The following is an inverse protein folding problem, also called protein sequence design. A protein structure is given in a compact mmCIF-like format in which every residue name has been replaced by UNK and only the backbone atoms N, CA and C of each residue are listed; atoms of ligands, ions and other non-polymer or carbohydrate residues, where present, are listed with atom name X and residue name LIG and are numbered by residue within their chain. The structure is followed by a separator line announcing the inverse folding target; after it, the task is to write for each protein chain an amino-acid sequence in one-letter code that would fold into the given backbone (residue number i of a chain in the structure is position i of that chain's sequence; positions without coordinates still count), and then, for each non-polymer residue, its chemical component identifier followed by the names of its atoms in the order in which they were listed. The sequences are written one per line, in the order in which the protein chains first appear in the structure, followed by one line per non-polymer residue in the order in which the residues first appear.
data_IF_568197457832
#
_entry.id   IF_568197457832
#
_cell.length_a   1.000
_cell.length_b   1.000
_cell.length_c   1.000
_cell.angle_alpha   90.00
_cell.angle_beta   90.00
_cell.angle_gamma   90.00
#
_symmetry.space_group_name_H-M   'P 1'
#
loop_
_entity.id
_entity.type
_entity.pdbx_description
1 polymer ?
#
# COMPACT_ATOMS: atom_id res chain seq x y z
N UNK A 1 7.32 -12.23 -16.60
CA UNK A 1 6.72 -11.72 -15.84
C UNK A 1 7.49 -10.88 -14.60
N UNK A 2 7.23 -9.41 -14.15
CA UNK A 2 8.23 -8.73 -13.34
C UNK A 2 7.90 -9.66 -12.11
N UNK A 3 8.74 -10.15 -11.20
CA UNK A 3 8.69 -10.60 -10.15
C UNK A 3 9.42 -9.93 -8.82
N UNK A 4 8.56 -9.75 -7.62
CA UNK A 4 9.08 -8.67 -6.49
C UNK A 4 8.90 -10.28 -5.57
N UNK A 5 9.94 -9.66 -4.67
CA UNK A 5 9.90 -10.19 -2.60
C UNK A 5 10.16 -8.70 -2.06
N UNK A 6 9.04 -9.08 -0.93
CA UNK A 6 9.06 -8.01 0.16
C UNK A 6 9.74 -8.24 1.36
N UNK A 7 10.35 -8.09 2.19
CA UNK A 7 11.21 -8.21 3.20
C UNK A 7 11.09 -6.97 4.49
N UNK A 8 10.30 -7.33 5.39
CA UNK A 8 10.14 -6.29 6.66
C UNK A 8 10.83 -6.85 7.85
N UNK A 9 11.38 -6.04 8.27
CA UNK A 9 12.71 -6.20 9.43
C UNK A 9 12.06 -5.18 10.63
N UNK A 10 12.27 -6.27 11.48
CA UNK A 10 11.58 -5.64 12.83
C UNK A 10 11.03 -6.66 14.01
N UNK A 11 11.95 -6.75 14.88
CA UNK A 11 11.27 -7.57 15.87
C UNK A 11 9.66 -7.55 16.19
N UNK A 12 9.59 -6.18 16.46
CA UNK A 12 7.65 -5.84 16.76
C UNK A 12 7.22 -6.27 15.59
N UNK A 13 7.99 -6.71 14.64
CA UNK A 13 6.24 -7.33 13.99
C UNK A 13 5.65 -8.87 13.83
N UNK A 14 6.95 -9.48 14.65
CA UNK A 14 7.11 -10.62 14.88
C UNK A 14 6.67 -11.26 15.98
N UNK A 15 6.89 -10.39 17.08
CA UNK A 15 6.11 -10.64 18.27
C UNK A 15 4.51 -10.10 18.13
N UNK A 16 4.22 -9.62 16.77
CA UNK A 16 2.99 -9.21 17.17
C UNK A 16 2.40 -7.16 17.51
N UNK A 17 3.14 -6.74 18.04
CA UNK A 17 3.26 -5.69 18.73
C UNK A 17 2.95 -4.42 17.64
N UNK A 18 3.02 -4.76 16.53
CA UNK A 18 2.72 -3.47 15.36
C UNK A 18 1.99 -4.91 13.91
N UNK A 19 1.42 -3.57 13.51
CA UNK A 19 0.93 -4.96 12.04
C UNK A 19 1.76 -4.08 10.86
N UNK A 20 2.31 -5.83 10.19
CA UNK A 20 2.96 -4.81 8.92
C UNK A 20 1.94 -4.21 7.93
N UNK A 21 2.23 -3.13 7.94
CA UNK A 21 1.04 -2.23 7.19
C UNK A 21 2.13 -1.63 6.05
N UNK A 22 3.25 -1.82 5.96
CA UNK A 22 4.18 -1.56 5.16
C UNK A 22 4.17 -2.69 4.09
N UNK A 23 4.60 -4.23 3.93
CA UNK A 23 4.53 -4.74 3.25
C UNK A 23 3.21 -4.48 2.55
N UNK A 24 2.11 -4.60 3.19
CA UNK A 24 0.45 -4.11 2.67
C UNK A 24 0.46 -3.05 1.23
N UNK A 25 1.04 -1.77 1.97
CA UNK A 25 0.92 -0.70 0.73
C UNK A 25 2.18 -0.69 -0.21
N UNK A 26 2.79 -1.78 -0.02
CA UNK A 26 4.24 -1.58 -1.11
C UNK A 26 3.64 -3.02 -1.85
N UNK A 27 2.88 -4.09 -1.88
CA UNK A 27 2.36 -5.00 -2.10
C UNK A 27 1.34 -4.12 -3.59
N UNK A 28 0.27 -2.98 -2.72
CA UNK A 28 -0.76 -2.61 -3.53
C UNK A 28 -0.27 -1.52 -4.72
N UNK A 29 0.95 -1.08 -4.42
CA UNK A 29 1.54 0.05 -5.40
C UNK A 29 2.17 -0.67 -6.63
N UNK A 30 2.84 -1.88 -6.35
CA UNK A 30 3.72 -2.68 -7.06
C UNK A 30 2.57 -3.44 -7.96
N UNK A 31 1.42 -4.00 -7.36
CA UNK A 31 0.68 -4.73 -8.18
C UNK A 31 -0.36 -3.73 -8.96
N UNK A 32 -0.21 -2.68 -8.94
CA UNK A 32 -1.18 -1.53 -10.05
C UNK A 32 -0.41 -1.44 -11.17
N UNK A 33 1.03 -1.18 -10.62
CA UNK A 33 1.99 -1.30 -12.27
C UNK A 33 2.69 -2.52 -12.60
N UNK A 34 1.91 -3.59 -12.44
CA UNK A 34 1.94 -4.77 -13.14
C UNK A 34 3.20 -5.76 -12.28
N UNK A 35 3.50 -5.61 -11.61
CA UNK A 35 4.69 -6.45 -10.94
C UNK A 35 3.97 -7.30 -9.71
N UNK A 36 4.42 -8.19 -9.53
CA UNK A 36 4.01 -9.87 -9.21
C UNK A 36 4.73 -9.96 -7.76
N UNK A 37 3.89 -9.41 -6.31
CA UNK A 37 4.25 -9.62 -5.12
C UNK A 37 3.99 -11.46 -4.82
N UNK A 38 5.58 -12.06 -4.96
CA UNK A 38 5.35 -13.76 -5.03
C UNK A 38 5.55 -13.82 -3.91
N UNK A 39 6.79 -12.99 -2.85
CA UNK A 39 6.78 -13.13 -1.44
C UNK A 39 6.69 -12.42 -0.61
N UNK A 40 6.15 -12.38 0.22
CA UNK A 40 6.17 -11.29 1.88
C UNK A 40 6.85 -12.03 2.83
N UNK A 41 8.41 -11.61 3.41
CA UNK A 41 8.70 -12.32 4.38
C UNK A 41 9.30 -11.05 5.79
N UNK A 42 8.78 -11.36 6.72
CA UNK A 42 8.92 -10.70 7.84
C UNK A 42 10.21 -11.36 8.84
N UNK A 43 11.28 -10.69 9.37
CA UNK A 43 12.81 -11.31 9.79
C UNK A 43 13.14 -10.43 10.96
N UNK A 44 12.99 -11.06 11.96
CA UNK A 44 14.06 -10.06 12.78
C UNK A 44 15.22 -9.39 12.23
N UNK A 45 15.38 -8.18 13.55
CA UNK A 45 17.03 -7.65 13.18
C UNK A 45 18.02 -8.08 13.39
N UNK A 46 18.14 -9.36 12.96
CA UNK A 46 19.63 -10.13 12.96
C UNK A 46 20.37 -10.27 11.92
N UNK A 47 21.59 -10.15 11.53
CA UNK A 47 22.28 -10.08 10.70
C UNK A 47 22.51 -11.95 9.51
N UNK A 48 22.22 -12.65 10.53
CA UNK A 48 22.20 -14.03 9.72
C UNK A 48 21.12 -14.19 8.75
N UNK A 49 19.71 -13.83 9.67
CA UNK A 49 18.09 -13.95 9.31
C UNK A 49 18.36 -12.62 7.83
N UNK A 50 19.10 -11.58 7.91
CA UNK A 50 18.84 -10.35 6.83
C UNK A 50 19.65 -11.02 5.49
N UNK A 51 21.12 -11.53 6.02
CA UNK A 51 22.26 -11.85 5.05
C UNK A 51 21.31 -13.53 4.25
N UNK A 52 20.68 -14.19 4.71
CA UNK A 52 19.66 -15.53 4.43
C UNK A 52 19.01 -15.05 3.86
N UNK A 53 18.12 -13.80 4.01
CA UNK A 53 17.11 -13.44 3.33
C UNK A 53 17.21 -12.99 1.81
N UNK A 54 18.51 -12.46 1.93
CA UNK A 54 18.99 -11.93 0.23
C UNK A 54 19.55 -12.84 0.02
N UNK A 55 20.67 -13.98 0.32
CA UNK A 55 21.23 -14.75 -0.46
C UNK A 55 20.47 -15.80 -0.92
N UNK A 56 18.93 -15.97 -0.30
CA UNK A 56 17.87 -16.53 -1.16
C UNK A 56 17.03 -15.81 -1.90
N UNK A 57 16.90 -14.68 -2.20
CA UNK A 57 16.52 -13.56 -2.92
C UNK A 57 17.11 -12.85 -4.44
N UNK A 58 18.66 -13.09 -4.61
CA UNK A 58 19.49 -12.95 -5.37
C UNK A 58 19.05 -13.66 -6.70
N UNK A 59 18.80 -13.42 -7.86
CA UNK A 59 18.28 -13.83 -9.15
C UNK A 59 17.12 -15.09 -9.02
N UNK A 60 16.59 -14.54 -8.09
CA UNK A 60 15.31 -15.74 -7.92
C UNK A 60 14.29 -14.44 -8.47
N UNK A 61 14.21 -13.26 -8.14
CA UNK A 61 13.01 -12.08 -8.30
C UNK A 61 14.02 -10.97 -8.64
N UNK A 62 13.06 -10.18 -9.58
CA UNK A 62 13.99 -9.42 -10.04
C UNK A 62 13.64 -7.96 -9.41
N UNK A 63 13.05 -7.98 -8.18
CA UNK A 63 13.20 -6.59 -7.26
C UNK A 63 12.84 -7.42 -5.54
N UNK A 64 13.64 -6.68 -4.75
CA UNK A 64 13.62 -6.97 -3.58
C UNK A 64 13.65 -5.64 -3.03
N UNK A 65 12.34 -5.26 -1.93
CA UNK A 65 12.08 -4.51 -1.14
C UNK A 65 12.23 -5.08 0.37
N UNK A 66 13.23 -4.03 1.10
CA UNK A 66 13.15 -4.21 2.20
C UNK A 66 13.08 -2.81 3.00
N UNK A 67 12.34 -3.09 4.16
CA UNK A 67 11.63 -2.14 5.59
C UNK A 67 12.19 -1.99 6.53
N UNK A 68 12.47 -1.08 7.05
CA UNK A 68 13.15 -1.56 8.53
C UNK A 68 14.93 -1.79 8.65
N UNK A 69 15.24 -1.39 9.82
CA UNK A 69 16.79 -1.38 10.19
C UNK A 69 17.51 -0.25 9.53
N UNK A 70 17.18 0.80 9.58
CA UNK A 70 17.89 2.07 8.49
C UNK A 70 17.78 3.21 9.44
N UNK A 71 17.40 3.22 10.70
CA UNK A 71 17.72 4.06 11.74
C UNK A 71 19.07 4.82 12.24
N UNK A 72 18.72 5.11 13.58
CA UNK A 72 20.45 5.29 14.20
C UNK A 72 20.73 4.78 15.34
N UNK A 73 19.91 3.65 15.95
CA UNK A 73 20.36 2.86 16.98
C UNK A 73 20.74 1.74 16.87
N UNK A 74 21.20 1.06 17.53
CA UNK A 74 21.88 -0.03 17.32
C UNK A 74 21.81 -1.18 16.81
N UNK A 75 20.60 -1.29 16.81
CA UNK A 75 19.85 -2.23 16.56
C UNK A 75 19.09 -2.45 15.05
N UNK A 76 19.55 -1.34 14.42
CA UNK A 76 19.49 -0.51 13.09
C UNK A 76 20.21 -1.09 12.01
N UNK A 77 20.98 -2.31 11.58
CA UNK A 77 22.03 -3.07 11.16
C UNK A 77 21.99 -3.33 9.54
N UNK A 78 20.83 -2.90 9.28
CA UNK A 78 20.23 -3.07 7.40
C UNK A 78 21.79 -2.80 6.50
N UNK A 79 22.41 -1.59 6.61
CA UNK A 79 23.31 -0.76 6.13
C UNK A 79 24.58 -1.60 5.90
N UNK A 80 24.96 -2.11 7.34
CA UNK A 80 26.08 -2.81 7.70
C UNK A 80 26.08 -3.93 6.69
N UNK A 81 24.53 -5.06 6.55
CA UNK A 81 24.57 -6.42 6.43
C UNK A 81 24.35 -5.73 4.94
N UNK A 82 23.67 -4.75 4.42
CA UNK A 82 24.10 -4.52 2.79
C UNK A 82 25.10 -4.00 2.33
N UNK A 83 26.48 -3.35 3.25
CA UNK A 83 27.84 -3.33 3.09
C UNK A 83 28.18 -4.88 2.75
N UNK A 84 27.86 -5.76 3.79
CA UNK A 84 28.53 -6.89 3.66
C UNK A 84 28.16 -7.54 2.74
N UNK A 85 27.38 -8.26 2.11
CA UNK A 85 26.04 -8.58 1.08
C UNK A 85 26.71 -8.08 -0.13
N UNK A 86 26.68 -7.01 -0.25
CA UNK A 86 27.32 -6.35 -1.95
C UNK A 86 28.91 -6.22 -1.57
N UNK A 87 29.43 -6.80 -0.94
CA UNK A 87 31.13 -6.52 -1.13
C UNK A 87 31.04 -4.89 -0.95
N UNK A 88 31.03 -4.11 -0.17
CA UNK A 88 30.58 -2.90 -0.16
C UNK A 88 31.31 -2.39 0.62
N UNK A 89 31.71 -0.94 1.15
CA UNK A 89 31.61 -0.31 2.29
C UNK A 89 30.95 1.18 2.66
N UNK A 90 31.22 1.36 4.17
CA UNK A 90 30.11 2.87 4.05
C UNK A 90 30.80 4.27 3.45
N UNK A 91 30.91 4.90 3.56
CA UNK A 91 31.25 6.15 2.68
C UNK A 91 30.31 7.63 3.22
N UNK A 92 31.14 8.53 3.96
CA UNK A 92 30.37 9.77 4.04
C UNK A 92 30.12 10.40 2.72
N UNK A 93 28.26 10.94 3.10
CA UNK A 93 27.76 11.68 2.12
C UNK A 93 27.40 13.03 2.26
N UNK A 94 28.12 13.81 1.85
CA UNK A 94 28.18 15.55 2.28
C UNK A 94 26.63 16.26 1.91
N UNK A 95 25.91 15.87 0.76
CA UNK A 95 24.75 16.66 0.42
C UNK A 95 23.89 15.40 1.60
N UNK A 96 23.37 13.99 1.68
CA UNK A 96 22.73 13.69 2.72
C UNK A 96 23.01 14.37 3.96
N UNK A 97 24.29 14.72 4.98
CA UNK A 97 24.39 15.51 5.93
C UNK A 97 24.08 16.78 5.55
N UNK A 98 24.20 17.28 4.84
CA UNK A 98 23.62 18.46 4.70
C UNK A 98 22.06 18.69 4.72
N UNK A 99 21.39 17.55 3.87
CA UNK A 99 20.03 17.35 4.49
C UNK A 99 19.66 16.84 5.71
N UNK A 100 20.14 16.20 6.68
CA UNK A 100 20.26 15.73 7.90
C UNK A 100 20.15 17.42 8.73
N UNK A 101 20.92 17.92 8.56
CA UNK A 101 21.10 19.37 9.31
C UNK A 101 19.88 19.93 9.07
N UNK A 102 19.53 20.21 7.70
CA UNK A 102 18.49 20.82 7.64
C UNK A 102 17.11 20.53 7.95
N UNK A 103 16.76 19.50 8.07
CA UNK A 103 15.39 18.64 8.66
C UNK A 103 15.46 18.74 10.25
N UNK A 104 16.54 18.71 11.01
CA UNK A 104 16.94 19.10 12.49
C UNK A 104 16.90 20.54 12.94
N UNK A 105 17.15 21.75 11.82
CA UNK A 105 17.20 22.89 11.82
C UNK A 105 15.26 23.22 11.91
N UNK A 106 15.00 23.02 11.43
CA UNK A 106 13.65 23.35 10.82
C UNK A 106 12.45 22.24 11.88
N UNK A 107 12.86 21.19 12.23
CA UNK A 107 11.71 20.36 12.90
C UNK A 107 11.71 20.15 14.09
N UNK A 108 13.36 20.27 14.59
CA UNK A 108 13.74 19.72 15.78
C UNK A 108 14.40 20.73 16.80
N UNK A 109 13.86 21.02 17.94
CA UNK A 109 14.58 22.07 18.60
C UNK A 109 16.31 21.74 19.45
N UNK A 110 16.38 20.55 19.04
CA UNK A 110 17.92 19.71 19.70
C UNK A 110 18.85 20.43 18.75
N UNK A 111 19.94 20.57 19.49
CA UNK A 111 21.04 19.89 17.90
C UNK A 111 21.52 18.31 17.76
N UNK A 112 21.65 18.49 16.56
CA UNK A 112 22.14 17.31 15.81
C UNK A 112 22.87 16.63 16.52
N UNK A 113 22.44 15.06 17.18
CA UNK A 113 23.65 13.97 17.30
C UNK A 113 24.42 13.67 16.92
N UNK A 114 25.48 12.97 17.48
CA UNK A 114 26.67 12.07 16.32
C UNK A 114 25.99 10.94 15.81
N UNK A 115 24.62 10.25 16.61
CA UNK A 115 24.21 8.98 15.83
C UNK A 115 23.25 9.61 14.67
N UNK A 116 22.59 10.39 14.97
CA UNK A 116 22.31 11.32 13.56
C UNK A 116 22.94 11.55 12.38
N UNK A 117 24.26 12.45 12.74
CA UNK A 117 25.36 12.41 12.30
C UNK A 117 26.26 11.45 11.28
N UNK A 118 25.87 10.22 11.75
CA UNK A 118 26.54 8.70 11.52
C UNK A 118 25.55 8.13 10.39
N UNK A 119 24.41 8.45 10.26
CA UNK A 119 23.12 8.48 9.54
C UNK A 119 23.72 8.96 8.12
N UNK A 120 24.86 9.53 7.41
CA UNK A 120 25.42 10.07 6.76
C UNK A 120 26.06 9.14 6.14
N UNK A 121 26.92 8.43 6.79
CA UNK A 121 27.32 7.19 6.15
C UNK A 121 26.58 6.17 5.30
N UNK A 122 26.62 5.72 4.56
CA UNK A 122 25.47 4.75 3.39
C UNK A 122 26.32 4.11 2.08
N UNK A 123 26.34 3.32 1.92
CA UNK A 123 27.06 2.27 0.97
C UNK A 123 27.93 2.48 -0.21
N UNK A 124 28.49 2.66 -0.56
CA UNK A 124 29.56 3.70 -1.62
C UNK A 124 28.87 3.36 -3.11
N UNK A 125 28.35 1.84 -3.16
CA UNK A 125 27.92 1.28 -4.59
C UNK A 125 26.85 1.87 -4.57
N UNK A 126 25.82 2.17 -3.76
CA UNK A 126 24.34 2.45 -3.52
C UNK A 126 23.87 3.76 -4.43
N UNK A 127 22.89 3.61 -5.10
CA UNK A 127 21.79 4.91 -5.58
C UNK A 127 21.20 5.07 -4.59
N UNK A 128 21.20 6.29 -3.65
CA UNK A 128 20.21 7.13 -2.72
C UNK A 128 19.19 7.14 -3.12
N UNK A 129 17.93 6.90 -2.60
CA UNK A 129 16.37 7.59 -2.21
C UNK A 129 16.23 8.43 -1.68
N UNK A 130 15.79 9.48 -2.14
CA UNK A 130 15.83 10.89 -1.08
C UNK A 130 14.32 10.60 -0.18
N UNK A 131 14.76 10.55 1.41
CA UNK A 131 13.89 10.98 1.92
C UNK A 131 13.30 11.99 2.54
N UNK A 132 12.51 12.79 1.80
CA UNK A 132 12.33 14.00 2.46
C UNK A 132 11.66 14.34 3.97
N UNK A 133 11.26 13.39 4.51
CA UNK A 133 10.47 12.98 5.98
C UNK A 133 11.51 12.64 6.96
N UNK A 134 12.59 12.68 6.46
CA UNK A 134 13.61 11.68 7.75
C UNK A 134 14.80 11.67 7.44
N UNK A 135 15.61 11.26 8.51
CA UNK A 135 17.08 10.97 8.44
C UNK A 135 17.67 9.68 7.40
N UNK A 136 17.15 8.49 7.08
CA UNK A 136 17.58 7.69 6.76
C UNK A 136 17.27 7.72 5.86
N UNK A 137 17.94 7.77 4.78
CA UNK A 137 17.94 7.73 2.84
C UNK A 137 17.46 6.25 2.33
N UNK A 138 16.97 6.20 1.58
CA UNK A 138 16.66 4.55 0.61
C UNK A 138 17.80 4.24 0.34
N UNK A 139 18.12 3.15 -0.38
CA UNK A 139 19.52 2.88 -0.96
C UNK A 139 18.88 1.47 -2.00
N UNK A 140 19.68 1.86 -3.09
CA UNK A 140 19.17 1.29 -4.06
C UNK A 140 20.87 0.34 -4.64
N UNK A 141 20.84 -1.17 -5.00
CA UNK A 141 22.13 -1.58 -5.53
C UNK A 141 21.48 -3.03 -6.27
N UNK A 142 21.99 -3.41 -7.65
CA UNK A 142 22.40 -4.52 -8.27
C UNK A 142 22.98 -5.47 -7.92
N UNK A 143 22.56 -6.60 -7.94
CA UNK A 143 23.31 -7.95 -7.81
C UNK A 143 22.75 -8.82 -8.99
N UNK A 144 23.88 -9.07 -9.75
CA UNK A 144 22.71 -9.96 -10.82
C UNK A 144 22.14 -9.48 -11.69
N UNK A 145 20.84 -10.26 -11.61
CA UNK A 145 19.48 -10.34 -12.38
C UNK A 145 18.67 -9.28 -11.08
N UNK A 146 19.01 -8.84 -10.26
CA UNK A 146 18.09 -8.37 -9.06
C UNK A 146 18.14 -6.95 -8.68
N UNK A 147 17.18 -6.27 -8.33
CA UNK A 147 17.65 -4.91 -8.03
C UNK A 147 17.27 -5.11 -6.45
N UNK A 148 18.02 -4.66 -5.33
CA UNK A 148 17.81 -4.68 -3.87
C UNK A 148 17.54 -3.13 -3.28
N UNK A 149 16.50 -2.98 -3.18
CA UNK A 149 15.90 -1.83 -2.85
C UNK A 149 15.58 -1.51 -1.08
N UNK A 150 16.05 -0.78 0.18
CA UNK A 150 16.32 -0.64 1.29
C UNK A 150 15.76 0.63 1.98
N UNK A 151 14.27 0.21 2.27
CA UNK A 151 13.35 1.53 2.92
C UNK A 151 13.47 1.79 4.98
N UNK A 152 13.13 2.82 4.70
CA UNK A 152 13.10 3.22 5.90
C UNK A 152 11.87 2.53 6.95
N UNK A 153 11.72 1.95 7.93
CA UNK A 153 10.71 1.12 8.84
C UNK A 153 9.73 1.85 8.79
N UNK A 154 9.50 3.61 8.62
CA UNK A 154 8.47 4.69 9.62
C UNK A 154 7.49 4.42 8.22
N UNK A 155 6.65 4.22 8.27
CA UNK A 155 5.43 4.21 7.09
C UNK A 155 5.10 5.23 6.48
N UNK A 156 5.17 7.10 6.78
CA UNK A 156 4.87 8.00 6.43
C UNK A 156 5.84 8.16 5.22
N UNK A 157 7.34 7.99 5.77
CA UNK A 157 8.36 8.12 4.87
C UNK A 157 8.36 6.53 3.80
N UNK A 158 8.47 5.70 4.08
CA UNK A 158 8.51 4.73 3.10
C UNK A 158 7.48 4.77 2.10
N UNK A 159 5.79 5.38 2.43
CA UNK A 159 5.13 5.35 1.41
C UNK A 159 5.70 6.92 -0.15
N UNK A 160 6.06 7.85 0.82
CA UNK A 160 6.54 8.60 -0.12
C UNK A 160 7.53 8.07 -0.95
N UNK A 161 8.73 7.30 -0.57
CA UNK A 161 9.62 7.05 -1.06
C UNK A 161 9.05 5.86 -2.41
N UNK A 162 8.49 5.35 -2.16
CA UNK A 162 7.21 4.31 -3.39
C UNK A 162 7.13 4.91 -3.71
N UNK A 163 6.28 5.93 -3.79
CA UNK A 163 5.10 6.70 -4.52
C UNK A 163 6.01 7.43 -5.67
N UNK A 164 6.75 8.33 -5.44
CA UNK A 164 7.46 9.41 -5.51
C UNK A 164 8.89 8.97 -6.14
N UNK A 165 9.42 7.83 -6.15
CA UNK A 165 10.92 7.48 -6.54
C UNK A 165 11.13 6.00 -6.96
N UNK A 166 10.41 5.55 -6.17
CA UNK A 166 10.46 3.63 -6.35
C UNK A 166 9.72 3.35 -7.55
N UNK A 167 8.18 3.97 -7.79
CA UNK A 167 6.96 2.87 -8.83
C UNK A 167 8.12 3.86 -10.12
N UNK A 168 8.50 5.16 -10.26
CA UNK A 168 8.31 5.81 -11.41
C UNK A 168 9.95 4.93 -11.76
N UNK A 169 10.84 4.70 -10.58
CA UNK A 169 11.82 4.11 -11.03
C UNK A 169 11.83 2.60 -11.80
N UNK A 170 10.81 1.77 -11.25
CA UNK A 170 10.15 0.50 -11.90
C UNK A 170 9.87 0.65 -13.14
N UNK A 171 8.63 1.45 -13.36
CA UNK A 171 8.17 1.53 -14.62
C UNK A 171 8.91 2.20 -15.67
N UNK A 172 10.35 2.31 -15.54
CA UNK A 172 11.09 2.80 -16.25
C UNK A 172 12.03 1.60 -17.25
N UNK A 173 12.65 0.84 -16.18
CA UNK A 173 13.54 0.38 -15.58
C UNK A 173 12.89 -0.95 -16.20
N UNK A 174 11.80 -1.22 -15.79
CA UNK A 174 11.35 -2.53 -16.57
C UNK A 174 9.61 -2.30 -17.39
N UNK A 175 9.46 -3.08 -18.28
CA UNK A 175 8.06 -2.68 -19.11
C UNK A 175 7.12 -3.33 -18.57
N UNK A 176 6.69 -2.70 -18.08
CA UNK A 176 5.70 -3.03 -16.73
C UNK A 176 4.60 -3.03 -17.87
N UNK A 177 3.30 -4.12 -17.33
CA UNK A 177 2.24 -4.10 -17.80
C UNK A 177 1.20 -3.39 -17.03
N UNK A 178 0.13 -2.82 -17.49
CA UNK A 178 -0.91 -1.56 -16.57
C UNK A 178 -1.94 -3.16 -16.21
N UNK A 179 -2.10 -2.89 -15.11
CA UNK A 179 -3.41 -3.71 -14.31
C UNK A 179 -4.45 -3.14 -14.41
N UNK A 180 -5.50 -2.88 -14.62
CA UNK A 180 -6.99 -2.31 -14.20
C UNK A 180 -7.89 -3.60 -13.69
N UNK A 181 -8.19 -2.84 -11.99
CA UNK A 181 -9.42 -3.76 -11.85
C UNK A 181 -10.59 -2.48 -11.24
N UNK A 182 -11.88 -2.89 -11.60
CA UNK A 182 -13.11 -2.82 -11.25
C UNK A 182 -13.92 -3.64 -10.41
N UNK A 183 -14.49 -3.04 -8.95
CA UNK A 183 -15.15 -3.95 -7.93
C UNK A 183 -16.34 -3.68 -8.15
N UNK A 184 -17.30 -4.64 -8.80
CA UNK A 184 -18.79 -4.38 -8.46
C UNK A 184 -19.38 -4.83 -7.27
N UNK A 185 -20.22 -4.10 -6.38
CA UNK A 185 -20.75 -4.81 -5.40
C UNK A 185 -22.26 -5.42 -5.44
N UNK A 186 -22.71 -6.19 -5.05
CA UNK A 186 -23.66 -7.06 -5.02
C UNK A 186 -24.26 -7.00 -3.83
N UNK A 187 -25.60 -7.00 -3.91
CA UNK A 187 -26.41 -7.45 -1.97
C UNK A 187 -27.34 -8.64 -2.56
N UNK A 188 -27.87 -9.29 -1.72
CA UNK A 188 -29.10 -10.42 -1.82
C UNK A 188 -28.93 -11.12 -2.08
N UNK A 189 -27.86 -12.07 -2.96
CA UNK A 189 -27.60 -13.29 -3.70
C UNK A 189 -26.20 -13.87 -3.54
N UNK A 190 -26.31 -14.61 -3.20
CA UNK A 190 -25.22 -15.85 -2.33
C UNK A 190 -23.91 -16.05 -3.68
N UNK A 191 -23.00 -16.09 -3.30
CA UNK A 191 -21.82 -16.61 -4.54
C UNK A 191 -22.09 -17.15 -5.08
N UNK A 192 -22.27 -18.73 -5.31
CA UNK A 192 -22.95 -19.83 -5.99
C UNK A 192 -24.25 -19.36 -7.17
N UNK A 193 -24.90 -18.75 -6.59
CA UNK A 193 -26.41 -18.29 -7.51
C UNK A 193 -25.73 -17.33 -8.65
N UNK A 194 -24.75 -16.30 -8.00
CA UNK A 194 -24.19 -15.54 -9.02
C UNK A 194 -22.88 -16.19 -9.69
N UNK A 195 -22.10 -16.91 -9.20
CA UNK A 195 -20.81 -17.88 -10.14
C UNK A 195 -21.98 -18.40 -10.91
N UNK A 196 -23.23 -19.23 -10.81
CA UNK A 196 -24.20 -20.02 -11.97
C UNK A 196 -24.21 -19.12 -12.88
N UNK A 197 -25.06 -18.02 -12.83
CA UNK A 197 -25.34 -16.68 -13.70
C UNK A 197 -24.34 -16.52 -14.82
N UNK A 198 -23.30 -16.26 -14.03
CA UNK A 198 -21.84 -15.89 -14.62
C UNK A 198 -20.84 -17.05 -15.79
N UNK A 199 -21.39 -18.49 -15.41
CA UNK A 199 -20.62 -19.16 -16.02
C UNK A 199 -20.50 -19.10 -17.37
N UNK A 200 -20.75 -18.65 -18.11
CA UNK A 200 -20.92 -18.13 -19.70
C UNK A 200 -20.24 -17.18 -19.67
N UNK A 201 -20.28 -16.40 -18.95
CA UNK A 201 -19.50 -14.97 -18.91
C UNK A 201 -17.90 -15.28 -18.99
N UNK A 202 -17.44 -16.09 -17.93
CA UNK A 202 -16.69 -16.71 -17.11
C UNK A 202 -15.49 -17.20 -18.40
N UNK A 203 -16.20 -18.02 -18.95
CA UNK A 203 -15.87 -18.98 -20.11
C UNK A 203 -15.51 -18.26 -21.25
N UNK A 204 -15.69 -17.31 -21.47
CA UNK A 204 -15.75 -16.11 -22.98
C UNK A 204 -14.89 -14.92 -22.63
N UNK A 205 -14.32 -14.60 -21.17
CA UNK A 205 -13.60 -13.63 -21.02
C UNK A 205 -12.34 -14.27 -21.20
N UNK A 206 -11.58 -13.40 -22.55
CA UNK A 206 -9.84 -13.53 -22.59
C UNK A 206 -9.25 -13.69 -21.68
N UNK A 207 -7.92 -14.19 -22.04
CA UNK A 207 -6.91 -14.97 -21.22
C UNK A 207 -6.51 -13.53 -20.24
N UNK A 208 -6.27 -12.39 -20.69
CA UNK A 208 -5.89 -10.87 -20.27
C UNK A 208 -6.91 -10.71 -19.04
N UNK A 209 -8.09 -11.00 -18.84
CA UNK A 209 -9.27 -10.60 -17.78
C UNK A 209 -9.09 -11.93 -16.87
N UNK A 210 -9.88 -11.40 -15.86
CA UNK A 210 -9.68 -12.65 -14.57
C UNK A 210 -11.24 -11.62 -13.67
N UNK A 211 -12.04 -12.69 -13.58
CA UNK A 211 -13.37 -12.48 -12.39
C UNK A 211 -12.74 -13.26 -11.31
N UNK A 212 -13.13 -12.53 -10.10
CA UNK A 212 -12.66 -12.86 -8.71
C UNK A 212 -14.16 -12.91 -7.60
N UNK A 213 -14.40 -13.61 -7.34
CA UNK A 213 -15.66 -13.47 -6.26
C UNK A 213 -15.11 -13.17 -4.77
N UNK A 214 -15.47 -12.14 -3.81
CA UNK A 214 -14.97 -11.62 -2.80
C UNK A 214 -16.27 -11.76 -1.84
N UNK A 215 -16.78 -12.85 -1.01
CA UNK A 215 -17.78 -12.77 -0.40
C UNK A 215 -17.63 -12.29 0.75
N UNK A 216 -18.34 -11.65 1.67
CA UNK A 216 -18.60 -11.07 2.57
C UNK A 216 -19.84 -11.28 3.40
N UNK A 217 -20.25 -11.10 4.63
CA UNK A 217 -21.73 -10.73 5.30
C UNK A 217 -22.97 -10.30 4.48
N UNK A 218 -23.49 -11.14 3.54
CA UNK A 218 -24.62 -10.07 2.86
C UNK A 218 -24.73 -9.66 2.00
N UNK A 219 -23.29 -9.87 0.90
CA UNK A 219 -22.69 -9.43 -0.30
C UNK A 219 -21.68 -10.21 -1.26
N UNK A 220 -21.50 -9.99 -1.79
CA UNK A 220 -20.59 -10.05 -3.08
C UNK A 220 -19.80 -9.00 -3.65
N UNK A 221 -18.75 -8.98 -3.36
CA UNK A 221 -18.14 -8.24 -4.99
C UNK A 221 -17.41 -8.98 -5.78
N UNK A 222 -17.62 -8.14 -6.98
CA UNK A 222 -17.34 -9.12 -7.83
C UNK A 222 -16.09 -8.01 -8.44
N UNK A 223 -15.01 -8.37 -8.77
CA UNK A 223 -13.53 -7.85 -8.87
C UNK A 223 -13.28 -8.44 -10.28
N UNK A 224 -13.39 -7.70 -11.41
CA UNK A 224 -13.45 -7.77 -13.17
C UNK A 224 -11.56 -7.21 -12.84
N UNK A 225 -10.82 -7.54 -13.53
CA UNK A 225 -9.35 -7.65 -13.80
C UNK A 225 -8.78 -7.64 -14.78
N UNK A 226 -8.01 -6.74 -15.35
CA UNK A 226 -7.19 -6.76 -16.59
C UNK A 226 -5.89 -6.57 -16.55
N UNK A 227 -5.23 -7.27 -17.43
CA UNK A 227 -3.70 -6.80 -18.06
C UNK A 227 -3.35 -6.53 -19.15
N UNK A 228 -2.12 -5.94 -19.89
CA UNK A 228 -1.64 -6.04 -20.99
C UNK A 228 -1.59 -4.52 -21.30
N UNK A 229 -0.50 -4.39 -22.48
CA UNK A 229 0.47 -2.65 -22.52
C UNK A 229 -0.25 -1.61 -23.28
N UNK A 230 -1.51 -1.79 -23.78
CA UNK A 230 -2.46 -0.60 -24.04
C UNK A 230 -3.74 -0.31 -23.12
N UNK A 231 -3.10 0.78 -22.23
CA UNK A 231 -4.29 0.87 -21.39
C UNK A 231 -5.33 1.77 -21.58
N UNK A 232 -6.02 2.00 -23.15
CA UNK A 232 -6.99 2.67 -23.70
C UNK A 232 -7.81 1.70 -24.21
N UNK A 233 -7.26 0.56 -25.11
CA UNK A 233 -7.86 -0.63 -25.18
C UNK A 233 -8.32 -1.30 -24.13
N UNK A 234 -7.31 -1.58 -22.89
CA UNK A 234 -7.87 -1.93 -21.55
C UNK A 234 -9.05 -1.59 -21.20
N UNK A 235 -8.94 -0.13 -20.96
CA UNK A 235 -10.16 0.62 -19.82
C UNK A 235 -11.57 0.41 -21.07
N UNK A 236 -11.42 0.15 -22.40
CA UNK A 236 -12.35 0.49 -23.59
C UNK A 236 -13.40 -1.03 -23.51
N UNK A 237 -12.34 -2.77 -23.37
CA UNK A 237 -12.91 -3.53 -23.28
C UNK A 237 -13.12 -3.85 -21.68
N UNK A 238 -12.68 -3.18 -20.37
CA UNK A 238 -13.05 -3.31 -19.19
C UNK A 238 -14.65 -2.64 -18.85
N UNK A 239 -14.57 -1.51 -19.72
CA UNK A 239 -16.20 -0.96 -19.46
C UNK A 239 -17.20 -1.81 -20.51
N UNK A 240 -16.66 -2.49 -21.87
CA UNK A 240 -17.48 -3.38 -22.51
C UNK A 240 -18.41 -4.67 -21.62
N UNK A 241 -17.24 -5.45 -20.70
CA UNK A 241 -17.70 -6.11 -19.69
C UNK A 241 -18.28 -5.73 -18.44
N UNK A 242 -18.03 -4.88 -17.90
CA UNK A 242 -18.66 -4.22 -17.20
C UNK A 242 -20.25 -3.73 -17.59
N UNK A 243 -20.51 -3.41 -18.32
CA UNK A 243 -22.00 -3.59 -19.12
C UNK A 243 -22.26 -4.86 -19.27
N UNK A 244 -21.69 -6.19 -19.78
CA UNK A 244 -22.47 -7.24 -19.81
C UNK A 244 -22.81 -7.43 -18.49
N UNK A 245 -22.02 -7.63 -17.24
CA UNK A 245 -22.42 -7.36 -16.03
C UNK A 245 -23.55 -7.22 -15.52
N UNK A 246 -23.33 -5.68 -16.22
CA UNK A 246 -25.20 -5.06 -15.70
C UNK A 246 -26.07 -5.74 -16.08
N UNK A 247 -25.84 -6.31 -17.05
CA UNK A 247 -26.98 -6.53 -18.38
C UNK A 247 -27.34 -8.31 -17.91
N UNK A 248 -26.72 -9.21 -17.48
CA UNK A 248 -26.66 -10.52 -16.59
C UNK A 248 -26.98 -10.16 -15.15
N UNK A 249 -26.82 -9.60 -14.30
CA UNK A 249 -27.27 -9.35 -12.74
C UNK A 249 -28.26 -8.44 -12.30
N UNK A 250 -28.44 -7.06 -13.16
CA UNK A 250 -29.12 -6.33 -13.27
C UNK A 250 -29.23 -5.74 -11.85
N UNK A 251 -30.20 -5.94 -11.41
CA UNK A 251 -30.58 -5.37 -9.67
C UNK A 251 -30.16 -5.50 -8.46
N UNK A 252 -29.14 -6.88 -8.84
CA UNK A 252 -28.11 -7.49 -7.74
C UNK A 252 -27.16 -6.46 -7.74
N UNK A 253 -26.59 -5.89 -8.94
CA UNK A 253 -25.10 -4.87 -8.83
C UNK A 253 -26.25 -3.51 -8.07
N UNK A 254 -25.53 -3.00 -7.15
CA UNK A 254 -25.64 -1.69 -6.05
C UNK A 254 -24.74 -0.79 -6.61
N UNK A 255 -23.81 -1.05 -7.34
CA UNK A 255 -22.76 -0.23 -7.58
C UNK A 255 -21.47 -0.70 -7.82
N UNK A 256 -20.66 0.47 -8.21
CA UNK A 256 -19.05 0.16 -7.54
C UNK A 256 -18.70 0.20 -6.05
N UNK A 257 -17.27 -0.75 -6.20
CA UNK A 257 -16.35 -0.27 -4.27
C UNK A 257 -15.87 0.86 -4.75
N UNK A 258 -16.11 1.55 -3.69
CA UNK A 258 -15.40 3.03 -4.06
C UNK A 258 -14.06 2.70 -3.35
N UNK A 259 -13.07 3.70 -4.06
CA UNK A 259 -11.82 3.72 -3.56
C UNK A 259 -11.44 4.56 -2.31
N UNK A 260 -12.80 4.93 -1.81
CA UNK A 260 -12.51 5.74 -0.60
C UNK A 260 -13.55 5.05 0.51
N UNK A 261 -13.81 5.28 1.38
CA UNK A 261 -14.82 5.13 2.67
C UNK A 261 -16.03 5.55 2.24
N UNK A 262 -17.08 4.65 2.88
CA UNK A 262 -19.04 4.81 2.57
C UNK A 262 -18.93 6.07 2.81
N UNK A 263 -18.60 6.76 4.21
CA UNK A 263 -18.73 8.16 4.90
C UNK A 263 -18.09 9.20 4.15
N UNK A 264 -17.33 8.81 3.67
CA UNK A 264 -16.30 9.45 1.92
C UNK A 264 -17.21 9.73 1.28
N UNK A 265 -17.68 8.96 0.73
CA UNK A 265 -18.87 9.24 -0.65
C UNK A 265 -19.89 9.98 -0.14
N UNK A 266 -20.64 9.58 1.14
CA UNK A 266 -22.05 10.56 1.37
C UNK A 266 -21.56 11.50 1.57
N UNK A 267 -20.46 12.02 2.07
CA UNK A 267 -19.88 13.06 2.39
C UNK A 267 -19.89 13.95 0.71
N UNK A 268 -19.36 13.64 -0.02
CA UNK A 268 -19.29 14.26 -1.18
C UNK A 268 -20.65 14.38 -1.99
N UNK A 269 -21.64 13.34 -2.01
CA UNK A 269 -23.03 13.55 -2.66
C UNK A 269 -23.83 14.33 -1.91
N UNK A 270 -23.41 14.60 -0.51
CA UNK A 270 -24.39 15.73 0.47
C UNK A 270 -23.78 17.26 0.12
N UNK A 271 -22.64 17.35 -0.17
CA UNK A 271 -22.15 18.25 -0.35
C UNK A 271 -22.30 18.93 -1.69
N UNK A 272 -22.36 18.12 -3.04
CA UNK A 272 -22.90 18.22 -4.28
C UNK A 272 -24.84 18.77 -4.09
N UNK A 273 -25.03 18.21 -3.01
CA UNK A 273 -26.72 18.10 -3.42
C UNK A 273 -26.78 19.51 -2.42
N UNK A 274 -26.07 20.24 -1.45
CA UNK A 274 -26.50 21.46 -0.53
C UNK A 274 -27.45 20.68 0.43
N UNK A 275 -27.17 19.26 0.91
CA UNK A 275 -28.02 18.75 1.71
C UNK A 275 -26.75 18.29 3.30
N UNK A 276 -27.74 18.57 4.16
CA UNK A 276 -27.76 17.90 5.67
C UNK A 276 -27.27 16.56 5.89
N UNK A 277 -27.18 16.19 7.07
CA UNK A 277 -27.36 14.92 7.93
C UNK A 277 -27.16 15.38 9.65
N UNK A 278 -28.19 14.91 10.01
CA UNK A 278 -28.17 14.90 11.63
C UNK A 278 -28.10 13.04 11.95
N UNK A 279 -27.26 12.68 13.06
CA UNK A 279 -28.10 11.47 13.61
C UNK A 279 -28.54 11.17 15.24
N UNK A 280 -29.09 10.50 15.25
CA UNK A 280 -29.88 9.98 15.95
C UNK A 280 -29.82 8.59 16.99
N UNK A 281 -28.93 8.35 17.62
CA UNK A 281 -28.26 7.31 18.04
C UNK A 281 -28.15 6.71 19.74
N UNK A 282 -28.41 5.29 19.93
CA UNK A 282 -28.79 4.46 21.03
C UNK A 282 -27.81 3.25 21.27
N UNK A 283 -28.60 2.71 20.48
CA UNK A 283 -27.59 1.00 20.14
C UNK A 283 -26.25 0.95 19.91
N UNK A 284 -25.82 2.09 18.44
CA UNK A 284 -24.69 2.25 17.90
C UNK A 284 -23.39 2.86 18.77
N UNK A 285 -24.07 3.20 19.86
CA UNK A 285 -22.81 4.12 20.85
C UNK A 285 -22.31 5.68 20.26
N UNK A 286 -22.89 6.07 19.04
CA UNK A 286 -22.06 7.42 18.47
C UNK A 286 -21.66 6.91 17.28
N UNK A 287 -21.57 5.65 17.14
CA UNK A 287 -20.71 5.02 16.49
C UNK A 287 -20.61 5.31 14.53
N UNK A 288 -21.57 6.12 14.17
CA UNK A 288 -22.48 6.50 12.93
C UNK A 288 -22.19 7.99 13.05
N UNK A 289 -22.05 8.57 14.01
CA UNK A 289 -21.57 10.14 14.24
C UNK A 289 -20.03 9.98 13.58
N UNK A 290 -19.47 9.26 14.53
CA UNK A 290 -17.57 9.06 14.88
C UNK A 290 -17.40 9.07 13.37
N UNK A 291 -18.15 7.94 12.74
CA UNK A 291 -17.45 7.48 11.11
C UNK A 291 -17.97 8.53 10.45
N UNK A 292 -19.20 9.53 10.23
CA UNK A 292 -18.94 10.61 9.52
C UNK A 292 -18.25 11.69 9.77
N UNK A 293 -17.58 11.98 11.15
CA UNK A 293 -16.67 12.96 11.62
C UNK A 293 -15.70 12.63 11.27
N UNK A 294 -15.35 11.16 11.15
CA UNK A 294 -13.83 11.20 10.82
C UNK A 294 -13.21 12.04 9.27
N UNK A 295 -14.26 12.23 8.23
CA UNK A 295 -13.90 12.50 7.21
C UNK A 295 -13.93 14.00 7.23
N UNK A 296 -12.43 14.37 6.55
CA UNK A 296 -12.55 15.76 6.40
C UNK A 296 -13.24 16.60 5.87
N UNK A 297 -13.66 18.07 6.52
CA UNK A 297 -14.58 19.13 6.07
C UNK A 297 -15.78 18.34 6.25
N UNK A 298 -15.98 17.51 7.31
CA UNK A 298 -17.66 16.94 7.42
C UNK A 298 -18.99 18.02 8.14
N UNK A 299 -17.93 18.97 8.86
CA UNK A 299 -18.63 20.42 8.94
C UNK A 299 -19.66 20.33 8.40
N UNK A 300 -19.44 20.72 6.93
CA UNK A 300 -19.81 21.03 5.63
C UNK A 300 -21.70 20.83 5.52
N UNK A 301 -21.59 19.60 6.11
CA UNK A 301 -22.76 18.92 5.85
C UNK A 301 -23.31 17.32 6.58
N UNK A 302 -22.18 17.61 7.99
CA UNK A 302 -23.12 16.79 9.49
C UNK A 302 -23.12 18.07 10.39
N UNK A 303 -24.46 18.17 10.67
CA UNK A 303 -24.78 19.11 11.90
C UNK A 303 -24.82 18.78 12.84
N UNK A 304 -25.41 17.86 13.69
CA UNK A 304 -25.25 17.44 15.07
C UNK A 304 -25.68 16.01 14.94
N UNK A 305 -24.88 15.26 16.39
CA UNK A 305 -25.63 13.91 17.13
C UNK A 305 -26.67 14.41 18.39
N UNK A 306 -27.77 13.35 17.74
CA UNK A 306 -28.69 12.86 19.10
C UNK A 306 -28.71 12.07 19.72
N UNK A 307 -27.70 11.90 20.94
CA UNK A 307 -27.57 10.29 21.42
C UNK A 307 -28.92 10.55 22.56
N UNK A 308 -29.46 9.05 22.87
CA UNK A 308 -30.70 8.86 23.87
C UNK A 308 -30.26 7.40 23.94
N UNK A 309 -30.70 7.08 25.12
CA UNK A 309 -30.08 6.15 26.02
C UNK A 309 -31.34 5.66 26.69
N UNK A 310 -31.89 4.62 26.50
CA UNK A 310 -33.24 4.28 27.85
C UNK A 310 -33.12 3.22 28.98
N UNK A 311 -31.30 4.00 28.78
CA UNK A 311 -30.90 3.20 30.17
C UNK A 311 -30.88 3.65 31.47
N UNK A 312 -31.87 4.96 31.21
CA UNK A 312 -32.18 5.91 32.32
C UNK A 312 -33.43 5.85 33.38
N UNK A 313 -34.17 4.67 33.13
CA UNK A 313 -35.34 4.67 33.22
C UNK A 313 -35.55 3.30 34.05
N UNK A 314 -34.37 2.49 34.39
CA UNK A 314 -34.98 1.30 35.01
C UNK A 314 -34.11 1.89 36.30
#
# INVERSE_FOLDING_TARGET
MISAKIITIGDEILIGQIIDTNSTFISKELIKIGVEVREILSISDNKKEILGAFQNSVNKYDIIITTGGLGPTNDDITKEVFCEFFDDKLVHNNDLLAHIEKLFKNFVDNPINDLNRAQAYVPSKAKLIENRFGTAPGMRIKKGNSIFMSLPGVPYEMKSMITDSIIPFIQTEFNCPVIIKKTLMTYGVGESTIAKKLKDFEKNLPDNFKLAYLPNLGRVRLRLSCKGFDRDNLNSNMDLYIEQLHKLLGKIIIGFEFENTIESEIGKILKKLGKTVSTAESFTGGLISSRISSVPGASLYYNCLLYTSDAADE
#
